data_IF_182016726659
#
_entry.id   IF_182016726659
#
_cell.length_a   1.000
_cell.length_b   1.000
_cell.length_c   1.000
_cell.angle_alpha   90.00
_cell.angle_beta   90.00
_cell.angle_gamma   90.00
#
_symmetry.space_group_name_H-M   'P 1'
#
loop_
_entity.id
_entity.type
_entity.pdbx_description
1 polymer ?
#
# COMPACT_ATOMS: atom_id res chain seq x y z
N UNK A 1 10.02 -20.73 11.15
CA UNK A 1 9.77 -19.55 11.00
C UNK A 1 9.77 -19.42 9.85
N UNK A 2 10.34 -19.60 8.97
CA UNK A 2 10.47 -19.63 7.25
C UNK A 2 9.21 -19.84 6.98
N UNK A 3 8.32 -20.47 7.40
CA UNK A 3 7.20 -20.68 6.68
C UNK A 3 6.19 -19.58 7.04
N UNK A 4 6.25 -19.34 8.16
CA UNK A 4 5.76 -18.10 8.72
C UNK A 4 5.23 -17.18 8.06
N UNK A 5 6.55 -16.54 7.58
CA UNK A 5 7.23 -15.11 7.04
C UNK A 5 6.78 -15.48 5.22
N UNK A 6 6.77 -16.97 4.70
CA UNK A 6 6.35 -17.15 3.70
C UNK A 6 4.80 -16.70 2.77
N UNK A 7 3.67 -17.15 4.56
CA UNK A 7 2.74 -17.05 4.23
C UNK A 7 1.85 -15.75 4.71
N UNK A 8 2.79 -15.01 5.14
CA UNK A 8 2.39 -13.70 5.25
C UNK A 8 2.83 -12.77 3.83
N UNK A 9 3.42 -13.51 2.98
CA UNK A 9 3.84 -13.01 2.16
C UNK A 9 3.50 -12.82 0.90
N UNK A 10 2.61 -14.44 1.14
CA UNK A 10 1.37 -14.82 0.24
C UNK A 10 -0.04 -13.99 0.44
N UNK A 11 -0.23 -13.69 1.63
CA UNK A 11 -1.12 -12.82 2.12
C UNK A 11 -1.47 -11.30 1.51
N UNK A 12 -0.10 -11.02 1.37
CA UNK A 12 0.29 -9.23 1.39
C UNK A 12 0.44 -9.77 -0.12
N UNK A 13 0.64 -10.16 -1.01
CA UNK A 13 0.62 -10.40 -2.24
C UNK A 13 -0.95 -10.41 -3.24
N UNK A 14 -1.83 -11.38 -2.61
CA UNK A 14 -3.18 -11.88 -2.49
C UNK A 14 -3.74 -10.36 -2.43
N UNK A 15 -3.67 -9.51 -1.25
CA UNK A 15 -4.57 -8.48 -1.22
C UNK A 15 -3.39 -7.23 -1.57
N UNK A 16 -2.69 -7.13 -1.82
CA UNK A 16 -2.02 -6.30 -3.31
C UNK A 16 -2.45 -6.01 -4.64
N UNK A 17 -2.48 -7.54 -4.57
CA UNK A 17 -3.52 -7.61 -6.49
C UNK A 17 -4.86 -7.26 -6.03
N UNK A 18 -5.74 -7.95 -5.16
CA UNK A 18 -6.85 -7.44 -5.24
C UNK A 18 -7.04 -5.55 -5.32
N UNK A 19 -6.14 -5.03 -4.46
CA UNK A 19 -6.03 -3.31 -4.25
C UNK A 19 -6.43 -3.15 -5.63
N UNK A 20 -5.05 -3.66 -6.33
CA UNK A 20 -4.53 -3.16 -7.85
C UNK A 20 -5.67 -3.19 -8.55
N UNK A 21 -6.52 -3.83 -8.85
CA UNK A 21 -7.78 -4.56 -9.29
C UNK A 21 -8.53 -3.36 -9.27
N UNK A 22 -9.02 -3.34 -7.51
CA UNK A 22 -9.93 -2.51 -6.95
C UNK A 22 -10.08 -1.44 -7.36
N UNK A 23 -8.54 -0.49 -7.12
CA UNK A 23 -8.38 0.79 -7.23
C UNK A 23 -8.13 1.55 -8.09
N UNK A 24 -8.06 0.42 -9.41
CA UNK A 24 -7.57 1.09 -10.32
C UNK A 24 -8.34 2.36 -11.44
N UNK A 25 -9.72 1.89 -11.09
CA UNK A 25 -10.47 3.03 -11.54
C UNK A 25 -10.81 4.47 -10.69
N UNK A 26 -10.06 4.44 -9.79
CA UNK A 26 -9.53 5.66 -8.71
C UNK A 26 -8.71 6.06 -8.75
N UNK A 27 -7.40 5.86 -9.43
CA UNK A 27 -5.66 5.86 -9.75
C UNK A 27 -5.67 5.78 -8.57
N UNK A 28 -5.30 5.03 -7.51
CA UNK A 28 -4.88 4.55 -6.25
C UNK A 28 -4.46 2.91 -6.15
N UNK A 29 -4.25 2.19 -7.21
CA UNK A 29 -3.51 1.26 -7.27
C UNK A 29 -2.22 1.48 -7.26
N UNK A 30 -1.12 0.05 -7.25
CA UNK A 30 -0.10 0.00 -6.81
C UNK A 30 0.71 0.79 -5.72
N UNK A 31 0.08 0.27 -4.83
CA UNK A 31 -0.44 0.39 -3.08
C UNK A 31 -0.44 1.85 -3.26
N UNK A 32 -0.62 2.92 -3.68
CA UNK A 32 -1.41 4.62 -3.63
C UNK A 32 -2.03 4.57 -2.68
N UNK A 33 -3.22 3.54 -2.18
CA UNK A 33 -4.14 4.02 -1.46
C UNK A 33 -3.67 3.74 0.28
N UNK A 34 -2.56 3.37 0.37
CA UNK A 34 -1.95 3.07 1.33
C UNK A 34 -1.38 4.37 1.86
N UNK A 35 -0.81 5.52 1.03
CA UNK A 35 0.31 6.72 1.17
C UNK A 35 -1.48 7.44 1.38
N UNK A 36 -2.18 7.44 1.20
CA UNK A 36 -3.42 8.16 1.20
C UNK A 36 -4.35 8.11 2.28
N UNK A 37 -4.26 6.66 2.81
CA UNK A 37 -5.14 6.18 3.75
C UNK A 37 -3.92 7.40 5.06
N UNK A 38 -2.54 6.85 5.13
CA UNK A 38 -1.74 7.77 6.14
C UNK A 38 -1.93 9.24 6.34
N UNK A 39 -2.02 9.94 4.98
CA UNK A 39 -2.10 11.17 5.15
C UNK A 39 -3.35 11.42 5.68
N UNK A 40 -4.48 10.43 5.57
CA UNK A 40 -5.48 11.17 6.24
C UNK A 40 -5.88 10.49 7.59
N UNK A 41 -4.92 10.01 8.28
CA UNK A 41 -4.96 9.43 9.56
C UNK A 41 -3.70 10.28 10.30
N UNK A 42 -2.94 10.87 9.73
CA UNK A 42 -2.13 11.63 10.15
C UNK A 42 -1.93 13.05 9.26
N UNK A 43 -2.90 13.84 9.21
CA UNK A 43 -2.66 15.12 8.75
C UNK A 43 -1.59 15.55 9.51
N UNK A 44 -0.85 16.81 7.79
CA UNK A 44 0.57 17.39 8.54
C UNK A 44 1.97 15.77 8.05
N UNK A 45 1.04 14.29 7.64
CA UNK A 45 2.77 14.25 7.92
C UNK A 45 3.28 14.27 6.38
N UNK A 46 4.78 14.62 6.99
CA UNK A 46 6.10 15.14 5.57
C UNK A 46 6.26 14.01 5.10
N UNK A 47 5.89 14.21 3.72
CA UNK A 47 7.03 13.05 3.08
C UNK A 47 8.26 13.65 2.18
N UNK A 48 9.16 12.98 2.74
CA UNK A 48 10.85 12.75 3.16
C UNK A 48 10.81 12.62 1.29
N UNK A 49 10.03 12.82 0.30
CA UNK A 49 10.40 12.88 -1.05
C UNK A 49 11.22 14.10 -1.37
N UNK A 50 12.61 14.35 -0.84
CA UNK A 50 13.50 15.47 -1.35
C UNK A 50 13.56 15.53 -2.87
N UNK A 51 13.01 16.99 -2.83
CA UNK A 51 13.17 17.58 -4.34
C UNK A 51 14.40 17.09 -5.19
N UNK A 52 14.21 16.58 -6.37
CA UNK A 52 15.07 16.27 -7.67
C UNK A 52 14.41 16.68 -8.70
#
# INVERSE_FOLDING_TARGET
MSDILREVGNIARALDYMSNVGFKNMHLNNGQYLYQNRIYEIPGIISQVSKK
#
